data_IF_064350242892
#
_entry.id   IF_064350242892
#
_cell.length_a   1.000
_cell.length_b   1.000
_cell.length_c   1.000
_cell.angle_alpha   90.00
_cell.angle_beta   90.00
_cell.angle_gamma   90.00
#
_symmetry.space_group_name_H-M   'P 1'
#
loop_
_entity.id
_entity.type
_entity.pdbx_description
1 polymer ?
#
# COMPACT_ATOMS: atom_id res chain seq x y z
N UNK A 1 2.16 -25.29 -14.69
CA UNK A 1 1.52 -24.97 -13.80
C UNK A 1 2.38 -25.51 -12.19
N UNK A 2 2.26 -24.88 -11.17
CA UNK A 2 3.32 -25.54 -9.94
C UNK A 2 2.12 -26.17 -9.06
N UNK A 3 2.55 -27.07 -8.48
CA UNK A 3 1.83 -28.00 -7.35
C UNK A 3 1.14 -26.97 -6.21
N UNK A 4 1.69 -25.95 -6.47
CA UNK A 4 0.97 -24.70 -5.45
C UNK A 4 0.06 -23.91 -6.31
N UNK A 5 -0.42 -24.14 -7.20
CA UNK A 5 -1.10 -23.21 -8.33
C UNK A 5 -2.30 -24.37 -8.69
N UNK A 6 -1.75 -25.60 -8.48
CA UNK A 6 -3.13 -26.71 -8.54
C UNK A 6 -3.89 -26.75 -7.27
N UNK A 7 -3.09 -26.67 -6.38
CA UNK A 7 -3.53 -26.76 -4.96
C UNK A 7 -4.41 -25.18 -4.93
N UNK A 8 -4.11 -24.24 -5.36
CA UNK A 8 -4.60 -23.19 -5.20
C UNK A 8 -5.96 -22.99 -5.38
N UNK A 9 -5.56 -23.51 -7.29
CA UNK A 9 -6.59 -23.55 -8.18
C UNK A 9 -8.56 -24.31 -7.75
N UNK A 10 -7.77 -25.48 -6.64
CA UNK A 10 -9.29 -25.71 -6.30
C UNK A 10 -9.55 -25.49 -4.81
N UNK A 11 -8.72 -24.60 -4.42
CA UNK A 11 -8.87 -23.99 -3.07
C UNK A 11 -10.53 -22.73 -2.94
N UNK A 12 -11.41 -23.08 -2.27
CA UNK A 12 -12.07 -22.33 -2.32
C UNK A 12 -11.92 -20.23 -2.11
N UNK A 13 -10.74 -20.20 -2.29
CA UNK A 13 -9.92 -18.73 -2.16
C UNK A 13 -9.57 -18.29 -3.29
N UNK A 14 -9.29 -19.37 -4.56
CA UNK A 14 -9.13 -19.05 -5.85
C UNK A 14 -10.71 -18.49 -6.72
N UNK A 15 -11.48 -19.03 -6.53
CA UNK A 15 -13.55 -18.40 -7.02
C UNK A 15 -13.80 -17.46 -6.01
N UNK A 16 -13.61 -16.60 -5.72
CA UNK A 16 -14.98 -15.01 -5.34
C UNK A 16 -16.24 -15.34 -5.91
N UNK A 17 -16.47 -16.85 -5.96
CA UNK A 17 -18.00 -17.04 -6.22
C UNK A 17 -18.95 -17.94 -5.67
N UNK A 18 -18.42 -18.69 -4.69
CA UNK A 18 -19.81 -19.29 -3.87
C UNK A 18 -18.79 -19.58 -2.45
N UNK A 19 -19.53 -18.39 -1.57
CA UNK A 19 -19.79 -18.71 0.30
C UNK A 19 -20.17 -20.12 0.25
N UNK A 20 -19.30 -20.27 1.51
CA UNK A 20 -20.00 -20.97 2.33
C UNK A 20 -18.91 -21.60 4.05
N UNK A 21 -17.52 -21.92 3.20
CA UNK A 21 -16.88 -22.69 4.29
C UNK A 21 -15.03 -21.81 4.05
N UNK A 22 -14.85 -21.41 5.07
CA UNK A 22 -14.09 -20.16 5.58
C UNK A 22 -12.95 -21.36 5.31
N UNK A 23 -12.10 -20.92 5.47
CA UNK A 23 -10.26 -21.80 5.70
C UNK A 23 -10.11 -20.55 6.79
N UNK A 24 -9.88 -21.16 8.27
CA UNK A 24 -9.12 -20.10 8.93
C UNK A 24 -6.72 -20.82 8.26
N UNK A 25 -5.95 -19.48 8.89
CA UNK A 25 -4.84 -19.63 8.75
C UNK A 25 -4.69 -20.53 9.02
N UNK A 26 -4.66 -21.28 9.86
CA UNK A 26 -4.10 -23.24 10.59
C UNK A 26 -5.15 -23.99 9.97
N UNK A 27 -6.33 -24.25 8.91
CA UNK A 27 -6.87 -24.89 8.60
C UNK A 27 -5.32 -25.15 6.52
N UNK A 28 -5.67 -23.97 6.15
CA UNK A 28 -4.61 -23.59 4.67
C UNK A 28 -3.20 -23.73 5.01
N UNK A 29 -2.47 -23.43 6.47
CA UNK A 29 -1.41 -24.05 6.83
C UNK A 29 -1.16 -25.42 7.03
N UNK A 30 -2.39 -26.02 6.91
CA UNK A 30 -2.69 -27.67 7.10
C UNK A 30 -2.27 -28.15 5.34
N UNK A 31 -3.29 -28.03 4.75
CA UNK A 31 -3.11 -27.54 3.25
C UNK A 31 -1.24 -27.83 2.72
N UNK A 32 -1.08 -26.58 3.19
CA UNK A 32 0.52 -26.04 2.85
C UNK A 32 1.46 -26.29 3.58
N UNK A 33 1.32 -27.19 4.30
CA UNK A 33 2.62 -26.98 5.33
C UNK A 33 3.77 -27.64 4.67
N UNK A 34 3.79 -28.39 3.50
CA UNK A 34 5.29 -28.97 2.74
C UNK A 34 5.35 -27.66 1.25
N UNK A 35 4.62 -26.90 1.70
CA UNK A 35 5.22 -25.67 0.95
C UNK A 35 5.89 -24.74 1.44
N UNK A 36 7.29 -24.43 0.91
CA UNK A 36 7.66 -23.29 1.21
C UNK A 36 8.50 -22.37 0.26
N UNK A 37 7.87 -20.92 0.32
CA UNK A 37 8.28 -20.17 -0.89
C UNK A 37 9.56 -20.14 -1.16
N UNK A 38 9.64 -20.50 -2.69
CA UNK A 38 11.17 -20.16 -2.97
C UNK A 38 11.60 -18.89 -3.15
N UNK A 39 10.98 -18.08 -2.87
CA UNK A 39 11.38 -16.22 -3.33
C UNK A 39 11.09 -15.86 -1.58
N UNK A 40 12.27 -14.65 -1.98
CA UNK A 40 11.77 -13.35 -0.76
C UNK A 40 10.68 -13.14 -0.61
N UNK A 41 10.31 -12.25 0.80
CA UNK A 41 8.36 -12.29 1.05
C UNK A 41 8.14 -11.26 0.20
N UNK A 42 6.44 -11.40 -0.37
CA UNK A 42 5.87 -10.84 -0.99
C UNK A 42 6.00 -9.32 -0.69
N UNK A 43 6.31 -8.12 -1.62
CA UNK A 43 5.62 -7.02 -1.54
C UNK A 43 4.17 -6.81 -1.96
N UNK A 44 3.76 -6.16 -0.56
CA UNK A 44 2.00 -5.94 -0.47
C UNK A 44 2.16 -4.07 -0.61
N UNK A 45 1.16 -3.70 -1.02
CA UNK A 45 0.74 -2.51 -1.28
C UNK A 45 0.19 -2.68 0.69
N UNK A 46 0.62 -1.03 1.59
CA UNK A 46 0.14 -0.94 2.61
C UNK A 46 -0.84 -0.95 3.05
N UNK A 47 -1.97 -0.65 2.06
CA UNK A 47 -3.58 -0.79 2.64
C UNK A 47 -4.01 -2.31 3.10
N UNK A 48 -3.15 -3.23 2.05
CA UNK A 48 -3.12 -4.79 2.38
C UNK A 48 -2.35 -5.25 3.23
N UNK A 49 -1.66 -5.01 3.61
CA UNK A 49 -0.39 -4.96 4.68
C UNK A 49 -1.04 -4.87 6.20
N UNK A 50 -1.76 -3.47 6.11
CA UNK A 50 -2.91 -3.21 7.23
C UNK A 50 -3.85 -4.33 7.51
N UNK A 51 -4.16 -4.93 6.02
CA UNK A 51 -5.22 -5.97 6.38
C UNK A 51 -4.84 -7.46 6.76
N UNK A 52 -3.76 -7.53 6.58
CA UNK A 52 -3.33 -8.70 7.01
C UNK A 52 -2.92 -8.57 8.87
N UNK A 53 -2.40 -7.47 9.11
CA UNK A 53 -2.18 -7.45 10.47
C UNK A 53 -3.94 -6.75 11.17
N UNK A 54 -4.98 -6.56 10.44
CA UNK A 54 -6.08 -6.38 11.30
C UNK A 54 -6.68 -7.33 11.62
N UNK A 55 -6.96 -8.96 10.14
CA UNK A 55 -6.96 -10.19 10.74
C UNK A 55 -6.40 -11.08 11.34
N UNK A 56 -5.35 -10.48 12.34
CA UNK A 56 -4.94 -11.06 13.64
C UNK A 56 -3.65 -11.89 13.81
N UNK A 57 -2.85 -12.45 14.28
CA UNK A 57 -2.36 -13.60 14.05
C UNK A 57 -3.19 -14.41 14.05
N UNK A 58 -2.38 -16.15 13.28
CA UNK A 58 -3.39 -17.48 13.57
C UNK A 58 -4.49 -17.57 14.60
N UNK A 59 -3.81 -17.69 15.73
CA UNK A 59 -4.43 -17.85 16.87
C UNK A 59 -5.87 -17.89 17.28
N UNK A 60 -6.11 -16.06 17.10
CA UNK A 60 -7.32 -15.26 17.44
C UNK A 60 -8.90 -15.66 16.42
N UNK A 61 -8.65 -17.02 15.80
CA UNK A 61 -9.67 -17.17 15.10
C UNK A 61 -10.48 -16.01 14.28
N UNK A 62 -9.95 -14.74 13.62
CA UNK A 62 -10.49 -13.91 13.00
C UNK A 62 -10.75 -13.89 11.67
N UNK A 63 -11.85 -14.52 10.45
CA UNK A 63 -11.76 -14.55 9.55
C UNK A 63 -12.34 -13.55 8.45
N UNK A 64 -11.76 -13.08 7.09
CA UNK A 64 -12.28 -12.04 6.21
C UNK A 64 -13.33 -12.99 5.99
N UNK A 65 -14.66 -12.12 6.40
CA UNK A 65 -15.92 -12.93 5.84
C UNK A 65 -15.93 -12.18 4.64
N UNK A 66 -15.80 -11.86 3.52
CA UNK A 66 -15.65 -11.19 2.02
C UNK A 66 -16.99 -10.57 1.74
N UNK A 67 -18.22 -10.94 1.80
CA UNK A 67 -19.50 -10.85 1.29
C UNK A 67 -20.00 -9.72 2.48
N UNK A 68 -19.33 -9.98 3.71
CA UNK A 68 -20.16 -8.38 4.75
C UNK A 68 -18.97 -7.80 4.71
N UNK A 69 -17.53 -7.95 3.72
CA UNK A 69 -16.45 -7.01 4.15
C UNK A 69 -16.30 -6.37 2.82
N UNK A 70 -17.24 -7.03 1.67
CA UNK A 70 -17.11 -6.08 0.58
C UNK A 70 -17.50 -4.74 0.65
N UNK A 71 -18.87 -4.37 0.97
CA UNK A 71 -19.16 -2.95 1.29
C UNK A 71 -18.03 -2.16 2.50
N UNK A 72 -16.98 -2.35 2.78
CA UNK A 72 -16.33 -1.53 3.62
C UNK A 72 -14.57 -1.67 3.14
N UNK A 73 -14.16 -2.95 2.33
CA UNK A 73 -12.72 -3.51 2.01
C UNK A 73 -12.76 -3.52 0.67
N UNK A 74 -13.70 -2.85 -0.19
CA UNK A 74 -13.91 -2.95 -1.81
C UNK A 74 -12.03 -3.15 -2.32
N UNK A 75 -11.21 -2.07 -2.07
CA UNK A 75 -9.84 -1.74 -2.56
C UNK A 75 -9.72 -2.83 -2.16
N UNK A 76 -9.53 -2.70 -0.86
CA UNK A 76 -8.67 -4.49 -0.86
C UNK A 76 -8.90 -6.09 -1.38
N UNK A 77 -10.18 -6.01 -1.43
CA UNK A 77 -11.05 -7.40 -2.37
C UNK A 77 -10.88 -7.48 -3.75
N UNK A 78 -10.85 -6.23 -4.48
CA UNK A 78 -10.94 -6.00 -5.82
C UNK A 78 -9.12 -6.36 -6.41
N UNK A 79 -8.13 -5.96 -4.89
CA UNK A 79 -7.07 -6.29 -5.13
C UNK A 79 -6.48 -7.82 -5.13
N UNK A 80 -7.06 -8.35 -3.90
CA UNK A 80 -7.10 -9.70 -3.65
C UNK A 80 -7.44 -10.47 -4.58
N UNK A 81 -8.60 -10.05 -5.19
CA UNK A 81 -8.89 -11.16 -6.69
C UNK A 81 -8.01 -10.83 -7.59
N UNK A 82 -7.36 -10.12 -7.80
CA UNK A 82 -6.31 -10.12 -8.87
C UNK A 82 -4.67 -10.64 -8.65
N UNK A 83 -4.53 -10.81 -7.27
CA UNK A 83 -3.20 -10.79 -6.18
C UNK A 83 -3.55 -12.12 -5.58
N UNK A 84 -4.05 -13.07 -6.03
CA UNK A 84 -4.46 -14.55 -4.69
C UNK A 84 -3.03 -14.86 -4.28
N UNK A 85 -2.40 -15.20 -5.07
CA UNK A 85 -0.79 -15.96 -4.46
C UNK A 85 -0.46 -15.40 -3.94
N UNK A 86 -0.02 -13.70 -4.29
CA UNK A 86 0.53 -12.76 -3.40
C UNK A 86 -0.12 -12.81 -1.80
N UNK A 87 -1.38 -12.52 -2.03
CA UNK A 87 -2.09 -12.49 -0.79
C UNK A 87 -1.92 -13.85 0.18
N UNK A 88 -2.04 -15.02 -0.44
CA UNK A 88 -1.91 -16.11 0.51
C UNK A 88 -0.55 -16.45 0.71
N UNK A 89 0.13 -16.28 -0.06
CA UNK A 89 1.86 -16.04 0.73
C UNK A 89 2.08 -15.23 1.66
N UNK A 90 1.67 -14.07 1.66
CA UNK A 90 1.82 -12.73 2.41
C UNK A 90 1.24 -13.10 4.00
N UNK A 91 -0.24 -13.68 3.64
CA UNK A 91 -0.94 -14.28 5.03
C UNK A 91 -0.49 -15.42 5.63
N UNK A 92 0.18 -16.55 5.35
CA UNK A 92 0.79 -17.91 5.41
C UNK A 92 2.44 -17.45 5.94
N UNK A 93 3.36 -16.64 5.11
CA UNK A 93 4.52 -17.04 5.21
C UNK A 93 5.27 -15.36 5.54
N UNK A 94 4.90 -14.12 5.65
CA UNK A 94 4.68 -13.05 6.00
C UNK A 94 4.77 -12.23 4.75
N UNK A 95 5.02 -11.47 4.78
CA UNK A 95 5.27 -10.03 3.58
C UNK A 95 6.21 -8.55 3.71
N UNK A 96 7.02 -7.89 3.12
CA UNK A 96 6.96 -6.82 3.14
C UNK A 96 5.82 -5.67 2.35
N UNK A 97 6.15 -4.54 3.04
CA UNK A 97 5.44 -3.48 2.48
C UNK A 97 5.74 -2.95 1.49
N UNK A 98 5.03 -2.38 0.44
CA UNK A 98 5.84 -1.47 -0.89
C UNK A 98 5.93 -0.33 0.10
N UNK A 99 7.23 0.05 0.01
CA UNK A 99 7.72 1.70 0.63
C UNK A 99 6.67 2.52 -0.84
N UNK A 100 6.05 3.04 0.19
CA UNK A 100 5.34 4.24 -0.71
C UNK A 100 6.01 5.13 -1.70
N UNK A 101 6.04 5.57 -3.04
CA UNK A 101 6.39 6.76 -3.52
C UNK A 101 6.46 7.92 -3.02
N UNK A 102 7.16 8.75 -2.18
CA UNK A 102 7.24 10.08 -1.69
C UNK A 102 7.34 11.07 -2.98
N UNK A 103 6.76 11.99 -2.45
CA UNK A 103 6.97 13.35 -3.00
C UNK A 103 7.10 14.60 -2.27
N UNK A 104 7.81 15.84 -2.74
CA UNK A 104 8.01 17.15 -2.46
C UNK A 104 6.49 17.90 -3.23
N UNK A 105 5.79 18.56 -2.61
CA UNK A 105 4.92 19.67 -3.27
C UNK A 105 5.72 20.59 -3.46
N UNK A 106 5.82 21.10 -4.05
CA UNK A 106 6.58 22.78 -4.87
C UNK A 106 5.74 23.87 -5.42
N UNK A 107 5.80 24.82 -5.19
CA UNK A 107 5.23 26.07 -5.80
C UNK A 107 6.21 26.70 -6.29
N UNK A 108 5.80 27.73 -7.40
CA UNK A 108 7.25 28.68 -7.73
C UNK A 108 6.19 30.37 -7.80
N UNK A 109 6.83 30.70 -7.10
CA UNK A 109 6.04 32.43 -6.72
C UNK A 109 6.97 33.09 -7.80
N UNK A 110 6.75 34.01 -8.06
CA UNK A 110 7.63 35.14 -8.52
C UNK A 110 8.26 35.90 -7.79
N UNK A 111 9.02 36.69 -7.61
CA UNK A 111 9.57 37.44 -6.30
C UNK A 111 9.08 39.12 -6.14
N UNK A 112 8.59 39.28 -7.61
CA UNK A 112 8.23 40.36 -7.46
C UNK A 112 6.89 40.16 -6.89
N UNK A 113 5.82 38.99 -6.51
CA UNK A 113 4.58 38.92 -6.37
C UNK A 113 4.77 38.97 -4.73
N UNK A 114 5.99 38.72 -4.44
CA UNK A 114 6.46 38.61 -2.91
C UNK A 114 6.78 40.63 -2.17
N UNK A 115 6.68 41.05 -3.06
CA UNK A 115 7.05 42.30 -3.05
C UNK A 115 8.66 42.27 -3.17
N UNK A 116 9.49 41.72 -3.84
CA UNK A 116 10.78 41.77 -4.01
C UNK A 116 11.20 42.76 -5.22
N UNK A 117 11.87 43.88 -5.36
CA UNK A 117 12.93 44.16 -6.57
C UNK A 117 13.95 43.59 -7.24
N UNK A 118 14.01 42.37 -6.75
CA UNK A 118 14.47 41.59 -8.18
C UNK A 118 13.54 40.56 -8.76
N UNK A 119 14.52 40.05 -10.11
CA UNK A 119 13.85 39.38 -11.18
C UNK A 119 14.03 38.66 -11.14
N UNK A 120 12.84 37.13 -10.77
CA UNK A 120 13.73 36.08 -10.82
C UNK A 120 12.20 35.12 -9.85
N UNK A 121 12.36 33.56 -9.47
CA UNK A 121 11.28 33.07 -9.19
C UNK A 121 11.57 32.05 -7.13
N UNK A 122 10.96 32.20 -6.64
CA UNK A 122 11.07 31.48 -5.38
C UNK A 122 10.50 29.99 -4.99
N UNK A 123 10.93 29.07 -5.21
CA UNK A 123 10.80 27.68 -4.99
C UNK A 123 10.24 27.54 -3.75
N UNK A 124 9.11 26.83 -3.23
CA UNK A 124 8.85 26.95 -2.15
C UNK A 124 7.74 25.30 -1.73
N UNK A 125 8.31 24.74 -0.92
CA UNK A 125 7.51 23.35 -0.67
C UNK A 125 6.69 23.16 0.27
N UNK A 126 5.81 22.53 0.75
CA UNK A 126 4.89 22.57 1.22
C UNK A 126 5.26 21.40 2.90
N UNK A 127 5.36 22.15 4.25
CA UNK A 127 5.37 21.85 5.07
C UNK A 127 4.58 21.05 5.54
N UNK A 128 4.72 20.52 6.94
CA UNK A 128 3.70 19.60 7.67
C UNK A 128 2.92 20.29 8.20
N UNK A 129 3.17 21.96 8.49
CA UNK A 129 2.09 22.86 9.29
C UNK A 129 1.66 23.28 8.01
N UNK A 130 1.24 23.24 7.01
CA UNK A 130 0.79 23.60 6.08
C UNK A 130 1.66 25.26 5.44
N UNK A 131 2.60 25.33 5.99
CA UNK A 131 3.42 26.87 5.05
C UNK A 131 4.14 26.19 4.31
N UNK A 132 5.18 27.21 3.58
CA UNK A 132 6.08 27.03 2.69
C UNK A 132 7.13 27.20 2.89
N UNK A 133 8.66 26.71 2.27
CA UNK A 133 9.37 26.81 2.83
C UNK A 133 9.90 26.85 1.66
N UNK A 134 11.63 27.50 1.48
CA UNK A 134 12.64 27.44 0.53
C UNK A 134 13.74 26.40 1.01
N UNK A 135 13.44 25.81 2.66
CA UNK A 135 14.89 24.54 2.83
C UNK A 135 13.75 23.36 2.13
N UNK A 136 14.20 22.41 1.38
CA UNK A 136 13.74 21.48 0.84
C UNK A 136 13.63 20.43 2.34
N UNK A 137 14.70 20.78 2.86
CA UNK A 137 15.18 19.65 3.92
C UNK A 137 13.70 19.82 5.51
N UNK A 138 13.16 20.87 5.50
CA UNK A 138 11.88 21.16 6.43
C UNK A 138 10.79 20.46 5.20
N UNK A 139 10.49 20.21 4.50
CA UNK A 139 9.35 20.23 3.26
C UNK A 139 8.77 18.82 3.92
N UNK A 140 7.85 18.66 3.81
CA UNK A 140 7.32 16.87 4.09
C UNK A 140 7.15 16.21 3.12
N UNK A 141 7.45 15.06 3.04
CA UNK A 141 7.41 14.47 2.15
C UNK A 141 5.42 13.19 2.04
N UNK A 142 4.97 13.50 1.30
CA UNK A 142 3.58 13.26 0.21
C UNK A 142 3.73 12.19 -0.22
N UNK A 143 2.44 11.25 -0.18
CA UNK A 143 2.48 10.11 -0.64
C UNK A 143 0.93 10.33 -1.76
N UNK A 144 0.94 9.31 -3.08
CA UNK A 144 -0.10 10.01 -3.91
C UNK A 144 -1.10 9.89 -3.57
N UNK A 145 -1.49 9.28 -2.53
CA UNK A 145 -3.13 9.39 -1.61
C UNK A 145 -3.21 10.41 -0.85
N UNK A 146 -2.03 10.85 -0.12
CA UNK A 146 -2.13 12.38 0.85
C UNK A 146 -2.59 13.65 -0.33
N UNK A 147 -1.95 13.32 -1.31
CA UNK A 147 -1.71 14.44 -2.50
C UNK A 147 -3.10 14.46 -3.16
N UNK A 148 -3.97 13.15 -3.49
CA UNK A 148 -5.21 13.34 -4.31
C UNK A 148 -6.30 13.46 -3.20
N UNK A 149 -6.30 13.29 -1.61
CA UNK A 149 -7.21 14.19 -0.72
C UNK A 149 -6.75 15.23 -0.57
N UNK A 150 -6.04 16.13 -1.16
CA UNK A 150 -5.78 17.19 -0.72
C UNK A 150 -6.72 18.04 -1.80
N UNK A 151 -7.17 19.03 -0.99
CA UNK A 151 -8.16 19.79 -1.50
C UNK A 151 -7.70 21.22 -2.50
N UNK A 152 -6.19 21.05 -2.81
CA UNK A 152 -5.30 22.37 -2.53
C UNK A 152 -4.69 22.06 -3.82
N UNK A 153 -4.24 23.61 -4.58
CA UNK A 153 -4.23 23.82 -5.84
C UNK A 153 -2.77 23.73 -6.70
N UNK A 154 -2.49 23.92 -7.64
CA UNK A 154 -1.65 23.09 -8.27
C UNK A 154 -0.17 23.20 -8.22
N UNK A 155 0.13 22.40 -7.01
CA UNK A 155 1.80 22.13 -6.79
C UNK A 155 2.34 21.25 -7.92
N UNK A 156 3.58 20.97 -7.99
CA UNK A 156 4.71 20.82 -8.75
C UNK A 156 4.59 19.30 -8.04
N UNK A 157 4.68 18.39 -8.28
CA UNK A 157 4.83 17.12 -7.73
C UNK A 157 6.10 16.84 -8.11
N UNK A 158 7.43 16.75 -7.11
CA UNK A 158 9.07 16.12 -7.19
C UNK A 158 9.03 14.70 -6.74
N UNK A 159 9.53 13.83 -7.50
CA UNK A 159 9.85 12.52 -6.62
C UNK A 159 10.43 12.73 -5.61
N UNK A 160 10.67 11.92 -4.50
CA UNK A 160 11.44 11.78 -3.34
C UNK A 160 12.52 10.59 -4.18
N UNK A 161 13.89 10.80 -3.94
CA UNK A 161 15.00 9.61 -4.49
C UNK A 161 14.42 8.67 -3.24
N UNK A 162 14.24 7.11 -4.02
CA UNK A 162 14.22 5.94 -3.13
C UNK A 162 15.64 6.03 -2.49
N UNK A 163 16.19 6.24 -1.63
CA UNK A 163 17.54 6.15 -0.65
C UNK A 163 17.48 4.51 -0.39
N UNK A 164 17.91 4.07 -1.66
CA UNK A 164 18.51 2.64 -1.40
C UNK A 164 19.59 2.23 -0.16
N UNK A 165 19.47 2.25 0.44
CA UNK A 165 19.86 2.14 1.80
C UNK A 165 20.96 0.67 1.66
N UNK A 166 21.87 1.09 1.55
CA UNK A 166 23.62 0.25 2.17
C UNK A 166 22.92 -1.23 3.32
#
# INVERSE_FOLDING_TARGET
MTKFEEELSVLPVSKSTNYTKYWNKAQLLKVFKDWQPQQALPVVPDFIGKLINTFGAPEDGKYINYTVSRPVHQKELDWIDNHQKTWLTALLFGFTVEKPQLFYLKNKIKLEDVGSDLIGYLNLFLTNDGYLTSNINHAKKFTQEEIDSMQTGSYEQILVPVEDGE
#
